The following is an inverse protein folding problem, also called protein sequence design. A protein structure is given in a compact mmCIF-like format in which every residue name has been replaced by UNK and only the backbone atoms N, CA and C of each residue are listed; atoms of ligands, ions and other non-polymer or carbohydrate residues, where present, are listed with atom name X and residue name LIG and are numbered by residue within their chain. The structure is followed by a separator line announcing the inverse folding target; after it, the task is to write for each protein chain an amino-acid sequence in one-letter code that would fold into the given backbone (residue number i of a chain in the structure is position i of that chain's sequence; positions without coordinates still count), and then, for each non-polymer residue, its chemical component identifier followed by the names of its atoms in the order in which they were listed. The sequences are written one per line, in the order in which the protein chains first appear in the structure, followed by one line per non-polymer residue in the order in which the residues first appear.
data_IF_027988857608
#
_entry.id   IF_027988857608
#
_cell.length_a   1.000
_cell.length_b   1.000
_cell.length_c   1.000
_cell.angle_alpha   90.00
_cell.angle_beta   90.00
_cell.angle_gamma   90.00
#
_symmetry.space_group_name_H-M   'P 1'
#
loop_
_entity.id
_entity.type
_entity.pdbx_description
1 polymer ?
#
# COMPACT_ATOMS: atom_id res chain seq x y z
N UNK A 1 0.47 7.71 15.97
CA UNK A 1 0.56 6.59 16.84
C UNK A 1 1.64 5.93 16.29
N UNK A 2 2.38 5.28 17.23
CA UNK A 2 3.44 4.15 16.62
C UNK A 2 2.65 2.52 16.26
N UNK A 3 3.60 1.98 15.34
CA UNK A 3 3.25 1.03 14.80
C UNK A 3 3.37 0.35 13.54
N UNK A 4 2.47 -0.37 12.84
CA UNK A 4 2.44 -0.80 11.53
C UNK A 4 1.10 -0.20 10.63
N UNK A 5 1.26 0.21 9.76
CA UNK A 5 0.26 0.81 8.68
C UNK A 5 0.49 0.16 7.68
N UNK A 6 -0.72 0.31 7.26
CA UNK A 6 -1.28 -0.55 5.55
C UNK A 6 -2.34 0.07 4.74
N UNK A 7 -2.02 0.71 3.69
CA UNK A 7 -2.12 1.34 2.67
C UNK A 7 -3.04 0.89 1.53
N UNK A 8 -4.03 0.96 1.50
CA UNK A 8 -4.70 -0.03 0.03
C UNK A 8 -4.97 1.02 -0.95
N UNK A 9 -4.69 0.92 -2.20
CA UNK A 9 -4.86 2.08 -3.23
C UNK A 9 -4.39 1.25 -4.36
N UNK A 10 -5.07 1.50 -5.51
CA UNK A 10 -5.34 0.97 -7.12
C UNK A 10 -3.83 1.61 -7.26
N UNK A 11 -3.14 0.69 -7.94
CA UNK A 11 -1.67 1.12 -8.70
C UNK A 11 -2.11 0.97 -10.34
N UNK A 12 -3.10 0.93 -10.49
CA UNK A 12 -3.48 0.41 -12.42
C UNK A 12 -3.81 1.52 -12.87
N UNK A 13 -3.14 2.34 -13.42
CA UNK A 13 -3.53 3.70 -13.77
C UNK A 13 -2.24 3.31 -15.14
N UNK A 14 -2.21 3.88 -16.68
CA UNK A 14 -1.19 3.94 -17.63
C UNK A 14 0.34 3.72 -16.84
N UNK A 15 0.63 3.99 -16.30
CA UNK A 15 1.96 3.98 -15.51
C UNK A 15 2.70 2.63 -14.66
N UNK A 16 1.34 1.90 -14.48
CA UNK A 16 1.78 0.12 -13.77
C UNK A 16 2.52 1.03 -12.50
N UNK A 17 3.38 0.24 -12.13
CA UNK A 17 4.13 0.58 -10.47
C UNK A 17 4.18 2.14 -10.52
N UNK A 18 4.41 2.51 -11.23
CA UNK A 18 4.92 4.20 -11.13
C UNK A 18 4.57 4.65 -10.14
N UNK A 19 2.96 4.77 -9.19
CA UNK A 19 2.90 4.92 -8.26
C UNK A 19 3.17 4.82 -7.29
N UNK A 20 4.10 3.37 -6.74
CA UNK A 20 4.60 2.62 -5.83
C UNK A 20 6.23 3.40 -5.98
N UNK A 21 6.50 3.26 -7.18
CA UNK A 21 7.72 4.54 -7.26
C UNK A 21 7.75 5.70 -6.88
N UNK A 22 6.86 6.16 -6.91
CA UNK A 22 6.32 7.98 -6.68
C UNK A 22 6.39 7.97 -5.23
N UNK A 23 5.49 6.80 -4.62
CA UNK A 23 5.81 6.49 -2.82
C UNK A 23 6.77 6.53 -2.12
N UNK A 24 7.86 5.43 -2.90
CA UNK A 24 9.43 5.10 -2.58
C UNK A 24 9.77 6.52 -2.53
N UNK A 25 10.56 7.16 -3.33
CA UNK A 25 11.12 8.73 -3.55
C UNK A 25 10.47 9.14 -2.14
N UNK A 26 9.12 9.27 -2.13
CA UNK A 26 8.58 10.44 -0.88
C UNK A 26 8.65 10.09 0.64
N UNK A 27 9.02 8.97 0.65
CA UNK A 27 8.97 7.88 1.70
C UNK A 27 10.77 8.47 1.99
N UNK A 28 11.75 8.13 0.76
CA UNK A 28 12.94 8.49 1.09
C UNK A 28 13.20 9.91 0.81
N UNK A 29 12.57 10.94 1.08
CA UNK A 29 12.43 12.31 1.08
C UNK A 29 13.33 12.69 -0.52
N UNK A 30 13.09 12.27 -1.00
CA UNK A 30 13.81 12.45 -2.59
C UNK A 30 12.59 13.12 -3.67
N UNK A 31 11.30 13.45 -2.78
CA UNK A 31 10.47 13.61 -3.55
C UNK A 31 9.27 15.00 -2.80
N UNK A 32 8.85 15.49 -3.21
CA UNK A 32 8.37 16.88 -2.57
C UNK A 32 7.14 16.79 -2.68
N UNK A 33 6.52 16.67 -4.14
CA UNK A 33 4.98 16.57 -4.65
C UNK A 33 4.09 15.51 -3.73
N UNK A 34 3.11 16.30 -3.04
CA UNK A 34 1.90 15.52 -2.35
C UNK A 34 0.81 15.11 -3.15
N UNK A 35 0.28 13.98 -3.80
CA UNK A 35 -0.91 14.12 -4.21
C UNK A 35 -1.89 13.15 -3.77
N UNK A 36 -1.33 12.03 -3.16
CA UNK A 36 -2.39 10.98 -2.76
C UNK A 36 -2.79 11.17 -1.09
N UNK A 37 -2.75 10.65 -0.81
CA UNK A 37 -2.81 10.95 0.66
C UNK A 37 -2.27 10.02 1.43
N UNK A 38 -1.61 8.84 0.89
CA UNK A 38 -0.25 7.97 1.33
C UNK A 38 1.11 9.56 1.14
N UNK A 39 1.57 10.34 0.66
CA UNK A 39 2.17 10.94 0.13
C UNK A 39 2.26 11.38 1.36
N UNK A 40 1.46 12.49 2.50
CA UNK A 40 1.37 13.18 3.18
C UNK A 40 1.66 12.51 4.54
N UNK A 41 1.48 10.84 4.52
CA UNK A 41 1.95 10.26 5.49
C UNK A 41 3.43 10.19 5.71
N UNK A 42 4.01 9.77 4.57
CA UNK A 42 5.45 9.26 3.45
C UNK A 42 6.20 10.37 3.96
N UNK A 43 5.81 11.49 3.98
CA UNK A 43 6.52 12.84 4.44
C UNK A 43 7.26 13.19 5.61
N UNK A 44 6.97 12.31 6.61
CA UNK A 44 6.76 12.19 7.83
C UNK A 44 8.06 10.91 7.96
N UNK A 45 9.40 12.08 8.67
CA UNK A 45 10.22 11.41 8.74
C UNK A 45 10.80 10.15 9.36
N UNK A 46 9.70 9.64 10.19
CA UNK A 46 9.20 8.39 10.85
C UNK A 46 8.83 7.29 10.62
N UNK A 47 8.12 8.03 8.97
CA UNK A 47 7.41 6.74 8.53
C UNK A 47 8.68 6.40 7.15
N UNK A 48 8.81 4.81 6.90
CA UNK A 48 8.86 4.36 6.21
C UNK A 48 7.99 3.09 5.03
N UNK A 49 8.27 2.85 3.71
CA UNK A 49 7.81 1.96 3.48
C UNK A 49 8.61 0.43 3.50
N UNK A 50 8.18 -0.55 4.30
CA UNK A 50 8.80 -1.79 4.39
C UNK A 50 8.78 -2.75 3.42
N UNK A 51 7.20 -2.74 3.04
CA UNK A 51 6.93 -4.08 2.17
C UNK A 51 5.93 -3.50 1.19
N UNK A 52 5.76 -3.98 -0.36
CA UNK A 52 4.74 -3.98 -0.95
C UNK A 52 4.02 -4.97 -1.77
N UNK A 53 2.54 -5.16 -1.52
CA UNK A 53 1.71 -6.20 -1.81
C UNK A 53 1.04 -6.00 -2.75
N UNK A 54 0.87 -6.47 -3.62
CA UNK A 54 0.21 -5.99 -4.73
C UNK A 54 -0.02 -7.46 -5.35
N UNK A 55 -1.62 -7.58 -6.26
CA UNK A 55 -2.16 -8.46 -6.71
C UNK A 55 -2.98 -7.95 -8.40
N UNK A 56 -3.37 -8.75 -8.50
CA UNK A 56 -4.50 -8.66 -10.29
C UNK A 56 -5.76 -8.05 -10.02
N UNK A 57 -6.36 -7.12 -10.40
CA UNK A 57 -7.35 -6.64 -10.49
C UNK A 57 -7.87 -5.61 -9.97
N UNK A 58 -9.23 -4.34 -10.88
CA UNK A 58 -9.00 -3.44 -10.36
C UNK A 58 -10.10 -2.97 -8.96
N UNK A 59 -10.58 -3.92 -9.25
CA UNK A 59 -11.95 -4.30 -8.05
C UNK A 59 -11.81 -4.81 -6.74
N UNK A 60 -10.09 -5.26 -5.89
CA UNK A 60 -9.97 -5.83 -5.00
C UNK A 60 -9.77 -4.42 -3.88
N UNK A 61 -9.58 -3.80 -4.05
CA UNK A 61 -9.09 -2.06 -2.96
C UNK A 61 -10.02 -2.24 -1.98
N UNK A 62 -11.08 -2.22 -2.30
CA UNK A 62 -12.24 -2.02 -1.31
C UNK A 62 -12.76 -3.27 -0.59
N UNK A 63 -12.51 -4.98 -1.85
CA UNK A 63 -12.56 -5.54 -1.14
C UNK A 63 -11.25 -6.14 0.22
N UNK A 64 -10.45 -5.39 -0.03
CA UNK A 64 -9.02 -6.01 1.16
C UNK A 64 -8.95 -4.80 2.37
N UNK A 65 -9.24 -3.44 1.54
CA UNK A 65 -9.41 -2.35 2.60
C UNK A 65 -10.39 -2.70 3.90
N UNK A 66 -11.45 -3.27 3.64
CA UNK A 66 -12.83 -3.88 4.50
C UNK A 66 -12.53 -4.63 4.97
N UNK A 67 -11.60 -5.72 4.75
CA UNK A 67 -10.65 -6.88 5.50
C UNK A 67 -9.82 -6.44 6.47
N UNK A 68 -9.41 -5.51 6.64
CA UNK A 68 -7.90 -4.78 7.39
C UNK A 68 -8.62 -4.62 8.84
N UNK A 69 -7.74 -4.32 9.80
CA UNK A 69 -8.19 -2.97 10.73
C UNK A 69 -8.72 -1.85 10.78
N UNK A 70 -9.26 -1.28 11.14
CA UNK A 70 -9.64 0.15 11.33
C UNK A 70 -8.16 0.92 11.32
N UNK A 71 -7.68 2.32 10.37
CA UNK A 71 -7.08 2.91 10.66
C UNK A 71 -7.64 4.19 11.50
N UNK A 72 -6.08 4.88 12.09
CA UNK A 72 -6.74 6.19 13.12
C UNK A 72 -6.90 7.47 12.66
N UNK A 73 -7.04 7.43 11.02
CA UNK A 73 -7.83 8.39 10.18
C UNK A 73 -8.94 8.26 9.42
N UNK A 74 -10.10 8.65 9.62
CA UNK A 74 -11.15 8.48 8.73
C UNK A 74 -11.00 8.85 7.29
N UNK A 75 -11.84 8.80 6.48
CA UNK A 75 -11.84 9.11 4.98
C UNK A 75 -9.98 8.70 4.08
N UNK A 76 -9.38 8.36 4.99
CA UNK A 76 -8.31 8.24 4.13
C UNK A 76 -7.80 7.41 3.06
N UNK A 77 -7.72 8.12 2.14
CA UNK A 77 -8.01 7.36 0.60
C UNK A 77 -9.08 6.76 0.58
N UNK A 78 -10.17 7.00 0.61
CA UNK A 78 -11.38 6.79 0.11
C UNK A 78 -12.42 7.42 -0.04
N UNK A 79 -11.63 8.49 -0.74
CA UNK A 79 -12.65 9.86 -1.37
C UNK A 79 -13.60 9.43 -2.65
N UNK A 80 -13.85 8.54 -3.06
CA UNK A 80 -14.16 8.24 -4.39
C UNK A 80 -15.10 6.36 -3.95
N UNK A 81 -15.14 6.05 -2.56
CA UNK A 81 -16.21 4.47 -1.75
C UNK A 81 -16.85 4.83 -0.64
N UNK A 82 -17.39 4.53 -0.01
CA UNK A 82 -18.54 4.70 0.91
C UNK A 82 -17.43 3.56 1.98
N UNK A 83 -16.06 3.31 1.93
CA UNK A 83 -14.76 3.23 2.80
C UNK A 83 -14.85 3.63 3.77
N UNK A 84 -14.55 3.45 5.65
CA UNK A 84 -14.18 3.93 6.39
C UNK A 84 -12.95 5.03 6.32
N UNK A 85 -12.31 4.19 5.61
CA UNK A 85 -10.81 4.59 5.68
C UNK A 85 -10.06 3.23 4.75
N UNK A 86 -8.79 3.50 3.88
CA UNK A 86 -7.84 2.41 2.83
C UNK A 86 -6.87 2.40 4.11
N UNK A 87 -6.21 3.19 5.33
CA UNK A 87 -5.50 3.31 6.28
C UNK A 87 -6.10 2.22 7.12
N UNK A 88 -4.92 1.48 7.50
CA UNK A 88 -5.44 0.11 8.22
C UNK A 88 -4.06 0.43 9.01
N UNK A 89 -4.02 0.28 10.65
CA UNK A 89 -2.86 0.22 11.11
C UNK A 89 -3.41 -1.33 12.95
N UNK A 90 -1.52 -1.60 12.87
CA UNK A 90 -1.74 -2.68 13.81
C UNK A 90 -0.55 -2.19 14.68
N UNK A 91 -0.52 -3.60 15.47
CA UNK A 91 0.46 -3.56 16.77
C UNK A 91 1.98 -3.64 15.95
N UNK A 92 2.12 -4.62 14.86
CA UNK A 92 3.24 -5.26 14.57
C UNK A 92 3.10 -5.18 13.05
N UNK A 93 4.37 -5.38 12.37
CA UNK A 93 4.21 -5.37 11.03
C UNK A 93 3.71 -6.87 10.58
N UNK A 94 4.38 -7.57 10.92
CA UNK A 94 4.47 -9.25 10.80
C UNK A 94 2.39 -9.58 10.99
N UNK A 95 1.98 -9.42 11.99
CA UNK A 95 0.58 -8.96 11.79
C UNK A 95 0.00 -9.02 11.39
N UNK A 96 -0.22 -7.48 10.87
CA UNK A 96 -0.54 -6.34 9.44
C UNK A 96 -0.61 -7.37 8.13
N UNK A 97 0.97 -7.70 7.93
CA UNK A 97 1.23 -8.27 6.43
C UNK A 97 0.49 -9.58 6.57
N UNK A 98 0.48 -10.49 7.41
CA UNK A 98 -0.28 -11.65 7.15
C UNK A 98 -1.57 -11.19 6.78
N UNK A 99 -2.54 -10.26 7.54
CA UNK A 99 -3.86 -9.91 7.17
C UNK A 99 -4.20 -9.30 5.94
N UNK A 100 -3.12 -8.67 5.48
CA UNK A 100 -2.99 -8.18 4.42
C UNK A 100 -2.92 -9.57 2.93
N UNK A 101 -2.00 -10.16 3.19
CA UNK A 101 -2.18 -11.27 2.51
C UNK A 101 -3.11 -12.03 2.31
N UNK A 102 -3.74 -12.94 3.64
CA UNK A 102 -5.31 -13.55 3.87
C UNK A 102 -6.21 -12.48 3.23
N UNK A 103 -6.23 -11.53 3.24
CA UNK A 103 -7.33 -10.75 2.87
C UNK A 103 -7.21 -10.47 0.71
N UNK A 104 -5.86 -10.63 0.15
CA UNK A 104 -5.96 -10.95 -1.08
C UNK A 104 -5.84 -12.25 -1.58
N UNK A 105 -5.85 -13.28 -0.77
CA UNK A 105 -6.22 -14.69 -1.09
C UNK A 105 -7.82 -14.94 -1.06
N UNK A 106 -7.94 -14.30 -0.04
CA UNK A 106 -10.19 -14.08 0.22
C UNK A 106 -10.26 -13.46 -1.38
N UNK A 107 -10.19 -12.23 -1.52
CA UNK A 107 -10.84 -11.51 -2.30
C UNK A 107 -10.09 -12.01 -3.90
N UNK A 108 -8.75 -12.98 -4.27
CA UNK A 108 -8.47 -13.15 -5.41
C UNK A 108 -7.82 -14.95 -5.05
N UNK A 109 -7.67 -15.77 -5.91
CA UNK A 109 -7.53 -17.06 -5.96
C UNK A 109 -5.84 -16.94 -5.91
N UNK A 110 -5.22 -16.17 -6.38
CA UNK A 110 -3.72 -16.09 -6.29
C UNK A 110 -3.20 -15.22 -5.53
N UNK A 111 -2.22 -15.98 -4.82
CA UNK A 111 -0.55 -15.70 -3.94
C UNK A 111 -0.48 -14.06 -3.93
N UNK A 112 -0.23 -13.04 -2.73
CA UNK A 112 -0.17 -11.90 -3.19
C UNK A 112 1.27 -11.92 -3.51
N UNK A 113 2.51 -11.07 -4.14
CA UNK A 113 3.37 -11.03 -4.50
C UNK A 113 3.93 -10.02 -3.39
N UNK A 114 5.30 -10.24 -2.60
CA UNK A 114 6.12 -9.44 -1.81
C UNK A 114 7.05 -8.77 -1.96
N UNK A 115 7.26 -7.86 -1.82
CA UNK A 115 8.81 -7.04 -2.34
C UNK A 115 8.82 -6.69 -1.39
N UNK A 116 10.21 -6.52 -0.74
CA UNK A 116 11.16 -6.15 0.06
C UNK A 116 11.52 -5.33 -0.21
N UNK A 117 12.28 -3.55 0.52
CA UNK A 117 12.36 -2.72 0.30
C UNK A 117 13.80 -2.76 0.35
N UNK A 118 14.52 -3.75 0.43
CA UNK A 118 15.92 -3.68 -0.45
C UNK A 118 15.79 -3.84 -2.08
N UNK A 119 16.69 -2.59 -2.07
CA UNK A 119 17.12 -2.88 -3.71
C UNK A 119 17.59 -3.54 -4.43
N UNK A 120 16.59 -3.63 -5.58
CA UNK A 120 16.57 -4.17 -6.86
C UNK A 120 16.43 -3.74 -8.04
N UNK A 121 17.23 -2.98 -8.88
CA UNK A 121 17.00 -3.06 -10.72
C UNK A 121 16.29 -4.53 -11.19
N UNK A 122 14.96 -4.22 -11.55
CA UNK A 122 14.62 -5.64 -12.26
C UNK A 122 15.34 -5.09 -13.69
N UNK A 123 16.41 -5.51 -14.22
CA UNK A 123 17.16 -5.21 -15.45
C UNK A 123 16.32 -6.22 -16.24
N UNK A 124 15.85 -6.00 -17.09
CA UNK A 124 14.75 -6.33 -18.01
C UNK A 124 15.42 -7.80 -18.64
N UNK A 125 14.31 -8.80 -18.81
CA UNK A 125 14.47 -10.29 -19.46
C UNK A 125 13.24 -10.66 -20.17
N UNK A 126 13.35 -9.37 -21.13
CA UNK A 126 12.87 -9.90 -22.64
C UNK A 126 13.70 -10.26 -23.71
N UNK A 127 14.23 -11.73 -23.46
CA UNK A 127 14.78 -12.58 -24.98
C UNK A 127 14.63 -13.91 -24.64
#
# INVERSE_FOLDING_TARGET
PAGAYAYTGSALGAGGFSRVHRHRRTAAGTHDVRHWHIDYLLGHPAVGIDRVVHGPGVDVECAVATRLPEGPVEGFGASDCDCRSHLSRAATLDDLTERVVSAYETVGSARPIRSDSGGGSPTDQTS
#
